data_IF_346114903526
#
_entry.id   IF_346114903526
#
_cell.length_a   1.000
_cell.length_b   1.000
_cell.length_c   1.000
_cell.angle_alpha   90.00
_cell.angle_beta   90.00
_cell.angle_gamma   90.00
#
_symmetry.space_group_name_H-M   'P 1'
#
loop_
_entity.id
_entity.type
_entity.pdbx_description
1 polymer ?
#
# COMPACT_ATOMS: atom_id res chain seq x y z
N UNK A 1 2.35 21.69 37.76
CA UNK A 1 3.10 22.20 36.42
C UNK A 1 3.33 20.68 36.14
N UNK A 2 2.78 20.03 35.31
CA UNK A 2 3.30 18.95 34.81
C UNK A 2 4.34 19.12 33.49
N UNK A 3 5.37 18.17 33.31
CA UNK A 3 6.36 18.75 32.17
C UNK A 3 5.53 18.46 30.99
N UNK A 4 5.77 19.11 29.83
CA UNK A 4 4.87 19.31 29.04
C UNK A 4 5.80 17.98 27.85
N UNK A 5 6.77 17.49 28.30
CA UNK A 5 7.00 16.02 27.70
C UNK A 5 7.06 14.68 28.29
N UNK A 6 6.02 14.67 29.33
CA UNK A 6 5.50 13.32 29.75
C UNK A 6 4.54 12.91 29.03
N UNK A 7 3.81 14.27 28.25
CA UNK A 7 2.34 13.09 27.07
C UNK A 7 3.29 12.92 25.91
N UNK A 8 4.09 13.02 25.23
CA UNK A 8 5.15 12.61 24.08
C UNK A 8 5.26 11.16 24.39
N UNK A 9 5.38 10.52 25.58
CA UNK A 9 5.66 8.90 25.74
C UNK A 9 4.41 7.81 26.28
N UNK A 10 2.97 8.87 26.69
CA UNK A 10 1.67 8.20 26.33
C UNK A 10 1.34 8.33 25.00
N UNK A 11 1.49 9.23 24.34
CA UNK A 11 1.20 8.73 22.55
C UNK A 11 1.09 7.22 21.90
N UNK A 12 0.45 6.56 21.57
CA UNK A 12 0.31 5.51 21.04
C UNK A 12 1.70 5.51 19.58
N UNK A 13 2.27 4.75 19.65
CA UNK A 13 3.59 4.59 18.64
C UNK A 13 3.22 4.52 17.35
N UNK A 14 1.99 4.32 17.17
CA UNK A 14 1.76 4.10 15.73
C UNK A 14 1.00 5.86 15.46
N UNK A 15 0.55 6.41 16.28
CA UNK A 15 -0.11 7.80 15.85
C UNK A 15 1.71 8.56 16.28
N UNK A 16 2.27 8.28 17.46
CA UNK A 16 3.97 9.27 17.00
C UNK A 16 4.47 8.97 16.21
N UNK A 17 4.40 7.81 15.27
CA UNK A 17 4.50 7.16 13.57
C UNK A 17 4.50 8.25 13.01
N UNK A 18 3.35 8.38 12.94
CA UNK A 18 2.47 8.71 11.59
C UNK A 18 2.89 10.79 12.11
N UNK A 19 3.02 10.84 12.83
CA UNK A 19 3.10 12.69 13.63
C UNK A 19 4.79 12.56 13.18
N UNK A 20 5.49 11.75 13.71
CA UNK A 20 7.38 11.79 13.42
C UNK A 20 7.35 11.87 11.91
N UNK A 21 6.80 11.35 11.10
CA UNK A 21 6.72 10.99 9.44
C UNK A 21 6.47 12.42 8.80
N UNK A 22 4.73 13.04 9.74
CA UNK A 22 4.30 14.26 8.95
C UNK A 22 5.32 15.41 9.66
N UNK A 23 5.59 15.18 10.55
CA UNK A 23 7.11 16.17 11.06
C UNK A 23 8.05 16.33 10.45
N UNK A 24 8.68 14.95 9.86
CA UNK A 24 10.41 15.34 8.82
C UNK A 24 9.70 15.95 7.65
N UNK A 25 8.75 15.14 7.08
CA UNK A 25 8.10 15.98 5.88
C UNK A 25 8.03 17.55 5.32
N UNK A 26 7.78 18.37 6.73
CA UNK A 26 7.14 19.30 6.85
C UNK A 26 8.67 20.44 7.38
N UNK A 27 10.09 19.56 7.67
CA UNK A 27 10.92 20.44 8.17
C UNK A 27 10.92 20.46 9.51
N UNK A 28 10.32 19.96 10.60
CA UNK A 28 9.79 20.66 11.98
C UNK A 28 10.20 19.12 12.80
N UNK A 29 10.36 19.07 14.05
CA UNK A 29 10.61 18.26 14.92
C UNK A 29 8.84 18.05 15.27
N UNK A 30 8.89 16.62 16.07
CA UNK A 30 7.70 16.12 16.53
C UNK A 30 6.84 17.27 17.33
N UNK A 31 7.74 17.31 18.32
CA UNK A 31 7.06 19.06 19.26
C UNK A 31 7.02 19.93 18.90
N UNK A 32 7.37 20.72 17.49
CA UNK A 32 7.03 21.74 16.85
C UNK A 32 6.08 21.69 15.81
N UNK A 33 6.15 20.49 15.23
CA UNK A 33 4.56 20.17 14.52
C UNK A 33 3.61 20.32 14.80
N UNK A 34 3.48 19.40 16.67
CA UNK A 34 2.63 19.21 17.39
C UNK A 34 1.78 20.31 17.60
N UNK A 35 2.95 21.40 18.47
CA UNK A 35 3.03 22.68 18.77
C UNK A 35 2.41 23.54 17.50
N UNK A 36 2.68 23.38 16.65
CA UNK A 36 1.74 23.80 15.34
C UNK A 36 0.44 24.05 14.80
N UNK A 37 0.20 23.02 15.19
CA UNK A 37 -1.18 22.30 14.82
C UNK A 37 -1.45 22.35 16.29
N UNK A 38 -1.36 23.11 17.33
CA UNK A 38 -1.95 23.12 18.30
C UNK A 38 -2.35 25.09 18.48
N UNK A 39 -1.07 25.75 17.69
CA UNK A 39 -1.04 27.10 17.83
C UNK A 39 -1.73 27.57 16.46
N UNK A 40 -1.90 26.94 15.20
CA UNK A 40 -2.41 27.23 14.04
C UNK A 40 -4.20 27.21 14.63
N UNK A 41 -4.52 26.46 15.55
CA UNK A 41 -5.98 26.73 16.24
C UNK A 41 -5.81 28.03 17.16
N UNK A 42 -5.07 28.81 17.69
CA UNK A 42 -5.08 29.39 18.70
C UNK A 42 -4.92 31.32 18.09
N UNK A 43 -5.03 31.38 17.06
CA UNK A 43 -5.33 32.75 16.28
C UNK A 43 -6.31 32.49 14.95
N UNK A 44 -7.33 33.79 15.64
CA UNK A 44 -8.19 34.12 14.14
C UNK A 44 -7.91 35.47 14.33
N UNK A 45 -6.77 35.97 13.68
CA UNK A 45 -6.88 37.93 13.47
C UNK A 45 -7.98 38.14 12.44
N UNK A 46 -9.18 38.35 13.50
CA UNK A 46 -10.30 38.20 12.78
C UNK A 46 -10.03 39.87 11.80
N UNK A 47 -10.71 40.25 11.03
CA UNK A 47 -10.85 41.79 10.62
C UNK A 47 -11.85 42.24 11.33
N UNK A 48 -11.64 43.00 12.20
CA UNK A 48 -13.04 43.83 12.68
C UNK A 48 -13.85 44.54 11.14
N UNK A 49 -14.52 44.06 10.33
CA UNK A 49 -15.66 44.53 10.46
C UNK A 49 -16.96 44.90 11.10
N UNK A 50 -17.03 45.94 11.15
CA UNK A 50 -18.59 46.81 12.20
C UNK A 50 -19.24 45.54 11.99
N UNK A 51 -20.26 45.50 13.13
CA UNK A 51 -21.27 45.62 13.47
C UNK A 51 -22.14 46.80 13.40
N UNK A 52 -22.37 47.55 12.51
CA UNK A 52 -23.28 48.68 12.86
C UNK A 52 -24.74 48.23 12.84
N UNK A 53 -25.31 48.31 13.89
CA UNK A 53 -26.17 47.72 14.67
C UNK A 53 -27.48 49.07 13.16
N UNK A 54 -28.51 47.84 13.35
CA UNK A 54 -29.79 48.84 12.77
C UNK A 54 -30.76 47.61 12.41
N UNK A 55 -31.79 47.76 13.86
CA UNK A 55 -32.93 47.23 13.98
C UNK A 55 -33.75 47.91 13.30
N UNK A 56 -35.72 47.02 12.52
CA UNK A 56 -35.64 47.82 11.85
C UNK A 56 -36.88 48.97 12.14
N UNK A 57 -36.30 50.04 11.67
CA UNK A 57 -37.74 51.13 12.00
C UNK A 57 -38.39 50.88 10.24
N UNK A 58 -40.12 50.85 11.26
CA UNK A 58 -40.72 51.69 10.49
C UNK A 58 -41.03 52.48 10.23
N UNK A 59 -41.23 53.36 9.22
CA UNK A 59 -41.34 54.71 8.74
C UNK A 59 -41.66 54.96 7.37
N UNK A 60 -42.54 55.61 6.59
CA UNK A 60 -43.15 55.80 5.12
C UNK A 60 -42.17 57.06 5.22
N UNK A 61 -42.27 57.32 3.87
CA UNK A 61 -42.20 58.60 3.19
C UNK A 61 -41.40 58.56 2.12
N UNK A 62 -41.50 59.25 0.91
CA UNK A 62 -41.22 59.37 -0.68
C UNK A 62 -40.48 60.74 -0.63
N UNK A 63 -39.11 61.16 -1.07
CA UNK A 63 -38.94 62.10 -1.33
C UNK A 63 -37.51 62.48 -1.90
N UNK A 64 -37.40 63.06 -3.06
CA UNK A 64 -35.92 63.61 -3.20
C UNK A 64 -34.60 62.88 -3.34
N UNK A 65 -33.59 62.76 -4.59
CA UNK A 65 -33.07 62.15 -4.85
C UNK A 65 -31.30 63.18 -4.81
N UNK A 66 -30.44 62.43 -5.14
CA UNK A 66 -29.12 63.39 -5.33
C UNK A 66 -28.32 62.20 -5.82
N UNK A 67 -27.57 62.30 -7.21
CA UNK A 67 -26.94 61.53 -7.57
C UNK A 67 -24.89 62.08 -7.04
N UNK A 68 -24.74 61.20 -6.69
CA UNK A 68 -23.27 60.95 -6.98
C UNK A 68 -21.98 59.62 -7.16
N UNK A 69 -21.53 60.55 -8.75
CA UNK A 69 -20.34 59.95 -8.87
C UNK A 69 -19.41 58.59 -9.06
N UNK A 70 -19.61 57.88 -9.90
CA UNK A 70 -18.48 56.99 -10.12
C UNK A 70 -16.90 56.80 -9.64
N UNK A 71 -16.48 56.05 -8.70
CA UNK A 71 -15.17 55.97 -8.75
C UNK A 71 -14.72 54.35 -9.12
N UNK A 72 -14.32 54.45 -10.20
CA UNK A 72 -13.70 53.54 -10.98
C UNK A 72 -12.44 52.69 -10.14
N UNK A 73 -12.47 51.52 -9.67
CA UNK A 73 -11.21 50.71 -8.90
C UNK A 73 -11.44 49.45 -8.72
N UNK A 74 -10.66 48.68 -10.14
CA UNK A 74 -10.18 47.47 -9.59
C UNK A 74 -11.20 46.37 -9.84
N UNK A 75 -10.95 45.80 -10.99
CA UNK A 75 -11.85 44.59 -11.00
C UNK A 75 -10.84 43.57 -9.94
N UNK A 76 -11.64 42.67 -9.53
CA UNK A 76 -11.02 41.31 -8.62
C UNK A 76 -11.33 40.42 -9.86
N UNK A 77 -10.41 39.84 -10.75
CA UNK A 77 -10.24 38.21 -11.30
C UNK A 77 -10.12 37.91 -10.17
N UNK A 78 -11.67 36.96 -9.71
CA UNK A 78 -11.64 35.51 -9.40
C UNK A 78 -10.82 34.63 -9.86
N UNK A 79 -9.40 34.14 -9.27
CA UNK A 79 -8.89 33.19 -9.66
C UNK A 79 -9.49 31.87 -9.01
N UNK A 80 -9.89 31.04 -9.77
CA UNK A 80 -9.81 29.93 -9.64
C UNK A 80 -9.43 29.26 -10.62
N UNK A 81 -7.86 29.25 -10.60
CA UNK A 81 -6.80 28.35 -11.57
C UNK A 81 -6.31 27.54 -9.97
N UNK A 82 -6.15 26.71 -9.67
CA UNK A 82 -5.84 25.95 -8.92
C UNK A 82 -5.23 24.96 -9.78
N UNK A 83 -3.95 25.18 -9.71
CA UNK A 83 -2.90 24.16 -10.60
C UNK A 83 -2.94 22.82 -9.78
N UNK A 84 -3.56 21.80 -10.74
CA UNK A 84 -3.20 19.95 -10.13
C UNK A 84 -2.34 19.78 -10.19
N UNK A 85 -1.21 20.73 -10.27
CA UNK A 85 0.25 20.01 -10.60
C UNK A 85 0.97 20.23 -8.63
N UNK A 86 0.34 20.31 -7.81
CA UNK A 86 0.88 20.82 -6.55
C UNK A 86 0.99 19.49 -5.27
N UNK A 87 -0.01 18.71 -6.06
CA UNK A 87 -0.69 17.16 -4.97
C UNK A 87 0.36 16.17 -5.78
N UNK A 88 1.48 16.22 -6.16
CA UNK A 88 2.20 14.66 -6.77
C UNK A 88 3.28 14.56 -6.16
N UNK A 89 4.08 14.48 -5.30
CA UNK A 89 5.67 13.96 -5.54
C UNK A 89 5.76 12.91 -4.82
N UNK A 90 5.89 11.95 -5.55
CA UNK A 90 6.74 10.26 -5.90
C UNK A 90 5.75 8.93 -6.16
N UNK A 91 6.13 8.98 -7.46
CA UNK A 91 6.66 8.12 -8.02
C UNK A 91 7.51 8.20 -9.02
N UNK A 92 8.88 8.09 -8.23
CA UNK A 92 10.38 8.15 -8.88
C UNK A 92 11.74 6.90 -7.94
N UNK A 93 11.12 5.99 -8.59
CA UNK A 93 12.21 4.75 -7.71
C UNK A 93 13.65 5.22 -9.14
N UNK A 94 14.75 5.01 -8.12
CA UNK A 94 15.95 4.80 -9.04
C UNK A 94 16.34 3.89 -9.21
N UNK A 95 16.55 4.09 -10.66
CA UNK A 95 17.22 2.77 -11.81
C UNK A 95 16.55 1.40 -11.98
N UNK A 96 15.25 1.48 -12.57
CA UNK A 96 14.72 -0.19 -13.44
C UNK A 96 15.09 0.45 -14.67
N UNK A 97 16.21 -0.59 -15.37
CA UNK A 97 16.46 -0.63 -16.64
C UNK A 97 15.19 -0.31 -17.37
N UNK A 98 15.18 0.07 -18.84
CA UNK A 98 14.22 0.12 -19.81
C UNK A 98 13.67 -1.06 -20.42
N UNK A 99 14.09 -1.93 -19.90
CA UNK A 99 13.48 -3.59 -20.86
C UNK A 99 12.14 -3.94 -20.04
N UNK A 100 12.18 -3.88 -19.14
CA UNK A 100 10.42 -4.59 -18.59
C UNK A 100 9.41 -4.02 -18.92
N UNK A 101 8.98 -3.04 -19.67
CA UNK A 101 7.57 -2.36 -19.70
C UNK A 101 6.78 -3.01 -20.28
N UNK A 102 6.70 -4.31 -20.77
CA UNK A 102 5.36 -5.08 -21.77
C UNK A 102 5.30 -6.04 -21.11
N UNK A 103 5.59 -6.41 -20.12
CA UNK A 103 4.83 -7.17 -19.12
C UNK A 103 3.53 -6.68 -18.34
N UNK A 104 3.37 -5.19 -18.22
CA UNK A 104 2.10 -4.32 -17.24
C UNK A 104 0.75 -4.26 -18.32
N UNK A 105 0.22 -5.24 -18.46
CA UNK A 105 -1.11 -4.83 -19.07
C UNK A 105 -2.48 -5.65 -18.55
N UNK A 106 -2.37 -6.44 -17.11
CA UNK A 106 -3.27 -6.67 -16.67
C UNK A 106 -3.76 -6.50 -15.28
N UNK A 107 -3.10 -5.56 -14.72
CA UNK A 107 -3.91 -4.71 -13.34
C UNK A 107 -4.73 -3.30 -13.42
N UNK A 108 -4.84 -2.73 -14.41
CA UNK A 108 -5.56 -1.67 -14.08
C UNK A 108 -6.54 -1.07 -13.15
N UNK A 109 -7.28 -2.47 -13.42
CA UNK A 109 -8.69 -2.46 -12.34
C UNK A 109 -8.47 -2.57 -10.83
N UNK A 110 -7.35 -3.48 -10.88
CA UNK A 110 -7.16 -3.65 -9.09
C UNK A 110 -6.33 -2.62 -8.78
N UNK A 111 -5.80 -1.41 -9.76
CA UNK A 111 -4.98 -0.53 -9.22
C UNK A 111 -5.66 0.69 -8.70
N UNK A 112 -7.07 0.79 -9.55
CA UNK A 112 -8.34 1.59 -9.19
C UNK A 112 -8.82 1.56 -8.15
N UNK A 113 -9.28 0.20 -7.51
CA UNK A 113 -10.01 -0.31 -6.60
C UNK A 113 -9.02 0.08 -5.05
N UNK A 114 -7.54 -0.39 -5.32
CA UNK A 114 -6.80 -0.35 -4.48
C UNK A 114 -6.61 1.21 -4.23
N UNK A 115 -6.55 1.54 -4.99
CA UNK A 115 -6.63 3.40 -4.59
C UNK A 115 -7.65 4.05 -4.28
N UNK A 116 -8.66 3.50 -4.46
CA UNK A 116 -10.17 3.88 -4.10
C UNK A 116 -10.30 3.71 -2.29
N UNK A 117 -9.78 2.17 -2.46
CA UNK A 117 -10.15 1.54 -0.85
C UNK A 117 -8.52 2.48 -0.07
N UNK A 118 -7.66 2.99 -0.49
CA UNK A 118 -6.61 3.53 0.24
C UNK A 118 -7.07 4.96 0.61
N UNK A 119 -7.74 5.77 -0.28
CA UNK A 119 -8.13 6.84 0.01
C UNK A 119 -9.07 6.70 1.09
N UNK A 120 -10.19 5.73 1.21
CA UNK A 120 -11.04 6.09 2.10
C UNK A 120 -10.43 5.70 3.57
N UNK A 121 -9.75 5.04 3.65
CA UNK A 121 -8.54 4.24 5.02
C UNK A 121 -7.79 5.64 5.54
N UNK A 122 -7.66 6.45 4.41
CA UNK A 122 -6.24 7.76 4.72
C UNK A 122 -7.73 8.81 5.30
N UNK A 123 -8.74 8.85 4.68
CA UNK A 123 -9.37 10.50 4.91
C UNK A 123 -10.56 10.15 5.67
N UNK A 124 -11.02 9.16 5.98
CA UNK A 124 -12.00 8.47 6.99
C UNK A 124 -11.86 8.40 8.61
N UNK A 125 -10.91 7.55 8.90
CA UNK A 125 -10.29 7.81 10.59
C UNK A 125 -10.16 9.32 10.75
N UNK A 126 -9.09 9.83 9.90
CA UNK A 126 -8.97 11.31 10.80
C UNK A 126 -10.07 12.57 10.78
N UNK A 127 -11.19 11.94 9.95
CA UNK A 127 -12.25 12.99 9.64
C UNK A 127 -13.24 12.93 11.29
N UNK A 128 -13.16 11.52 11.30
CA UNK A 128 -14.15 10.46 12.34
C UNK A 128 -13.88 11.19 13.52
N UNK A 129 -12.41 10.59 13.69
CA UNK A 129 -11.89 11.14 15.06
C UNK A 129 -11.78 13.09 15.06
N UNK A 130 -11.70 13.88 14.11
CA UNK A 130 -11.69 15.03 14.61
C UNK A 130 -13.10 15.67 14.69
N UNK A 131 -14.28 15.41 14.01
CA UNK A 131 -16.07 15.52 14.11
C UNK A 131 -15.99 14.69 15.85
N UNK A 132 -15.79 13.68 16.52
CA UNK A 132 -15.76 12.89 17.17
C UNK A 132 -15.47 13.85 18.93
N UNK A 133 -13.86 14.80 18.46
CA UNK A 133 -13.59 15.15 19.30
C UNK A 133 -14.63 16.91 19.36
N UNK A 134 -14.81 17.89 18.46
CA UNK A 134 -15.51 18.49 18.23
C UNK A 134 -16.99 18.48 18.89
N UNK A 135 -17.33 17.45 18.61
CA UNK A 135 -19.07 17.30 19.19
C UNK A 135 -18.58 16.97 20.62
N UNK A 136 -17.75 16.41 21.04
CA UNK A 136 -17.40 15.85 22.70
C UNK A 136 -17.39 17.32 23.25
N UNK A 137 -16.55 18.43 22.52
CA UNK A 137 -16.13 19.18 23.08
C UNK A 137 -17.77 20.06 22.86
N UNK A 138 -18.42 20.52 22.45
CA UNK A 138 -20.02 21.27 21.94
C UNK A 138 -20.71 20.83 23.05
N UNK A 139 -21.25 19.52 23.42
CA UNK A 139 -21.74 18.95 24.48
C UNK A 139 -21.08 18.93 26.24
N UNK A 140 -19.93 19.22 26.10
CA UNK A 140 -19.32 19.43 27.46
C UNK A 140 -19.62 21.17 27.75
N UNK A 141 -19.65 22.26 26.44
CA UNK A 141 -19.78 23.33 26.39
C UNK A 141 -20.82 23.96 26.88
N UNK A 142 -22.55 22.85 26.24
CA UNK A 142 -23.49 23.00 26.87
C UNK A 142 -24.23 22.55 27.86
N UNK A 143 -23.12 22.08 28.66
CA UNK A 143 -23.72 21.43 29.92
C UNK A 143 -24.75 19.68 29.07
N UNK A 144 -24.63 19.32 28.01
CA UNK A 144 -25.26 18.16 27.92
C UNK A 144 -24.33 16.83 28.20
N UNK A 145 -25.28 16.00 28.90
CA UNK A 145 -24.36 14.95 29.39
C UNK A 145 -25.34 13.93 28.36
N UNK A 146 -24.30 13.79 27.21
CA UNK A 146 -24.03 12.19 26.41
C UNK A 146 -23.62 11.20 26.82
N UNK A 147 -24.05 10.06 27.34
CA UNK A 147 -23.92 8.91 27.69
C UNK A 147 -23.11 8.52 26.63
N UNK A 148 -22.21 8.74 25.62
CA UNK A 148 -21.44 7.74 24.90
C UNK A 148 -21.21 6.18 25.58
N UNK A 149 -21.22 5.11 25.10
CA UNK A 149 -21.62 3.76 25.28
C UNK A 149 -19.72 3.70 25.33
N UNK A 150 -19.19 3.55 26.83
CA UNK A 150 -17.60 3.07 26.96
C UNK A 150 -17.26 2.00 26.24
N UNK A 151 -16.11 2.16 25.22
CA UNK A 151 -15.20 2.04 24.27
C UNK A 151 -14.79 0.55 24.78
N UNK A 152 -14.74 -0.66 24.69
CA UNK A 152 -14.10 -1.65 24.84
C UNK A 152 -13.68 -2.74 23.91
N UNK A 153 -11.87 -2.39 23.90
CA UNK A 153 -11.21 -2.98 22.76
C UNK A 153 -11.60 -4.50 22.72
N UNK A 154 -11.39 -5.13 21.58
CA UNK A 154 -12.05 -6.36 21.75
C UNK A 154 -10.79 -7.00 21.70
N UNK A 155 -10.65 -7.70 22.75
CA UNK A 155 -9.70 -8.48 23.04
C UNK A 155 -8.88 -9.89 22.28
N UNK A 156 -8.26 -9.75 21.15
CA UNK A 156 -7.65 -11.31 20.86
C UNK A 156 -6.90 -11.67 19.93
N UNK A 157 -6.01 -10.52 19.41
CA UNK A 157 -5.68 -10.75 17.63
C UNK A 157 -3.93 -10.32 18.05
N UNK A 158 -3.00 -11.38 17.48
CA UNK A 158 -1.94 -11.74 16.64
C UNK A 158 -1.31 -10.09 16.69
N UNK A 159 -0.23 -9.78 17.18
CA UNK A 159 1.00 -8.75 17.30
C UNK A 159 1.00 -7.77 16.36
N UNK A 160 1.04 -8.10 14.75
CA UNK A 160 1.41 -7.36 13.80
C UNK A 160 -0.06 -6.92 12.50
N UNK A 161 -0.99 -8.10 12.79
CA UNK A 161 -2.31 -7.45 12.58
C UNK A 161 -3.13 -6.67 13.76
N UNK A 162 -2.55 -6.55 14.78
CA UNK A 162 -3.43 -5.91 15.76
C UNK A 162 -3.62 -4.64 16.05
N UNK A 163 -2.67 -3.57 14.70
CA UNK A 163 -2.29 -2.66 14.44
C UNK A 163 -3.59 -2.26 14.31
N UNK A 164 -3.68 -2.69 12.44
CA UNK A 164 -4.95 -2.19 11.46
C UNK A 164 -6.19 -2.57 11.95
N UNK A 165 -6.75 -3.76 12.79
CA UNK A 165 -7.70 -4.21 13.25
C UNK A 165 -8.14 -3.09 14.17
N UNK A 166 -7.42 -2.60 15.27
CA UNK A 166 -7.51 -1.89 16.00
C UNK A 166 -7.74 -0.66 15.80
N UNK A 167 -7.19 0.11 14.68
CA UNK A 167 -7.88 1.12 14.36
C UNK A 167 -9.02 1.37 13.39
N UNK A 168 -9.10 0.11 12.72
CA UNK A 168 -10.67 -0.44 12.17
C UNK A 168 -11.62 -0.35 12.92
N UNK A 169 -11.48 -0.70 14.35
CA UNK A 169 -11.74 -1.25 14.81
C UNK A 169 -12.60 0.04 15.69
N UNK A 170 -11.61 0.94 16.15
CA UNK A 170 -11.85 2.08 16.92
C UNK A 170 -12.93 3.09 15.81
N UNK A 171 -11.86 3.06 14.81
CA UNK A 171 -13.14 3.86 13.71
C UNK A 171 -13.85 3.42 14.04
N UNK A 172 -14.62 2.95 13.57
CA UNK A 172 -15.71 1.91 13.35
C UNK A 172 -16.88 2.42 14.64
N UNK A 173 -16.25 2.07 16.02
CA UNK A 173 -17.16 2.59 16.53
C UNK A 173 -17.33 4.01 17.41
N UNK A 174 -16.07 5.22 16.90
CA UNK A 174 -15.86 6.30 16.99
C UNK A 174 -17.09 6.55 15.69
N UNK A 175 -16.93 6.56 14.64
CA UNK A 175 -18.50 6.50 13.74
C UNK A 175 -19.75 6.45 14.32
N UNK A 176 -19.96 5.29 15.26
CA UNK A 176 -21.21 5.26 15.34
C UNK A 176 -21.55 6.01 16.65
N UNK A 177 -20.62 6.98 17.74
CA UNK A 177 -20.56 7.92 18.25
C UNK A 177 -20.95 8.71 17.83
N UNK A 178 -20.51 9.29 17.07
CA UNK A 178 -20.72 10.83 15.84
C UNK A 178 -22.20 10.24 15.48
N UNK A 179 -22.21 9.20 14.73
CA UNK A 179 -24.01 8.59 14.18
C UNK A 179 -24.66 9.22 15.62
N UNK A 180 -24.86 8.60 16.17
CA UNK A 180 -25.59 8.73 17.61
C UNK A 180 -25.64 10.60 18.25
N UNK A 181 -24.74 11.06 18.48
CA UNK A 181 -24.55 12.78 18.71
C UNK A 181 -25.31 13.43 17.67
N UNK A 182 -24.96 13.53 16.42
CA UNK A 182 -26.42 13.69 15.34
C UNK A 182 -26.96 13.65 15.29
N UNK A 183 -27.66 12.61 16.13
CA UNK A 183 -28.80 11.95 16.21
C UNK A 183 -30.19 12.84 17.93
N UNK A 184 -29.26 13.13 18.13
CA UNK A 184 -29.41 13.89 19.41
C UNK A 184 -30.12 14.75 19.42
N UNK A 185 -31.13 15.19 20.14
CA UNK A 185 -32.25 16.29 19.83
C UNK A 185 -31.72 17.64 20.67
N UNK A 186 -31.21 18.81 20.37
CA UNK A 186 -30.66 19.68 21.60
C UNK A 186 -30.24 20.92 20.83
N UNK A 187 -30.15 22.44 21.00
CA UNK A 187 -30.07 23.34 20.44
C UNK A 187 -28.80 23.94 21.04
N UNK A 188 -27.30 23.85 19.94
CA UNK A 188 -26.55 24.43 20.75
C UNK A 188 -26.35 26.20 20.91
N UNK A 189 -25.62 26.53 21.44
CA UNK A 189 -25.34 28.39 21.65
C UNK A 189 -24.57 28.97 22.03
N UNK A 190 -24.09 29.81 21.02
CA UNK A 190 -22.86 30.50 21.50
C UNK A 190 -21.53 29.47 21.07
N UNK A 191 -20.56 29.25 21.80
CA UNK A 191 -18.98 28.25 21.31
C UNK A 191 -19.48 26.77 20.60
N UNK A 192 -20.17 26.06 21.29
CA UNK A 192 -20.99 24.77 21.33
C UNK A 192 -21.71 24.91 19.69
N UNK A 193 -22.42 26.00 19.13
CA UNK A 193 -22.74 25.74 18.26
C UNK A 193 -21.74 25.86 16.47
N UNK A 194 -20.59 26.81 17.04
CA UNK A 194 -19.37 26.90 16.05
C UNK A 194 -18.86 25.92 16.08
N UNK A 195 -18.39 24.83 17.32
CA UNK A 195 -17.70 23.68 17.05
C UNK A 195 -18.77 22.51 16.38
N UNK A 196 -19.78 22.52 16.63
CA UNK A 196 -21.08 21.34 16.05
C UNK A 196 -20.81 22.07 14.67
N UNK A 197 -20.66 23.16 14.23
CA UNK A 197 -20.97 23.41 12.84
C UNK A 197 -19.94 22.85 12.20
N UNK A 198 -18.48 23.10 12.62
CA UNK A 198 -17.38 22.98 12.30
C UNK A 198 -17.06 21.38 12.34
N UNK A 199 -17.31 20.56 13.34
CA UNK A 199 -17.96 19.01 13.12
C UNK A 199 -18.93 18.90 12.27
N UNK A 200 -19.58 19.07 11.85
CA UNK A 200 -20.86 19.14 10.85
C UNK A 200 -19.69 19.44 9.12
N UNK A 201 -19.61 20.36 9.02
CA UNK A 201 -18.55 20.19 7.58
C UNK A 201 -17.54 19.36 7.43
N UNK A 202 -16.94 19.04 9.04
CA UNK A 202 -16.06 18.04 8.86
C UNK A 202 -16.51 16.57 8.32
N UNK A 203 -17.57 16.38 8.78
CA UNK A 203 -18.53 15.22 7.77
C UNK A 203 -19.08 15.18 7.01
N UNK A 204 -19.76 16.04 6.42
CA UNK A 204 -19.94 16.26 4.84
C UNK A 204 -18.70 15.97 3.63
N UNK A 205 -17.61 16.63 3.81
CA UNK A 205 -16.49 15.98 3.19
C UNK A 205 -15.88 14.43 3.31
N UNK A 206 -16.94 13.52 3.98
CA UNK A 206 -16.63 12.21 3.74
C UNK A 206 -17.69 11.97 3.08
N UNK A 207 -19.14 12.88 2.46
CA UNK A 207 -19.96 12.41 1.53
C UNK A 207 -20.13 13.19 0.30
N UNK A 208 -20.72 12.52 -0.81
CA UNK A 208 -20.89 13.52 -1.84
C UNK A 208 -21.58 13.99 -2.34
N UNK A 209 -22.83 14.20 -1.39
CA UNK A 209 -24.01 15.37 -1.09
C UNK A 209 -23.53 16.45 -0.24
N UNK A 210 -22.23 16.68 -0.12
CA UNK A 210 -21.59 18.11 1.25
C UNK A 210 -22.67 19.50 0.83
N UNK A 211 -22.52 19.79 -0.30
CA UNK A 211 -23.32 21.10 -0.40
C UNK A 211 -24.81 20.91 -0.20
N UNK A 212 -25.22 20.22 -0.67
CA UNK A 212 -26.68 19.98 -0.50
C UNK A 212 -26.88 19.86 1.18
N UNK A 213 -26.03 18.69 2.00
CA UNK A 213 -26.28 19.08 3.34
C UNK A 213 -25.95 20.44 4.28
N UNK A 214 -24.92 21.10 3.68
CA UNK A 214 -24.18 22.48 4.27
C UNK A 214 -25.57 23.53 3.76
N UNK A 215 -25.85 23.44 2.91
CA UNK A 215 -26.75 24.25 2.60
C UNK A 215 -28.27 23.74 3.20
N UNK A 216 -28.99 22.16 3.46
CA UNK A 216 -29.51 21.84 4.41
C UNK A 216 -29.91 22.31 5.58
N UNK A 217 -28.44 22.59 6.60
CA UNK A 217 -27.91 22.82 7.69
C UNK A 217 -27.98 24.21 8.37
N UNK A 218 -28.08 25.25 7.12
CA UNK A 218 -28.30 26.50 7.42
C UNK A 218 -30.08 26.60 7.53
N UNK A 219 -30.97 26.35 6.53
CA UNK A 219 -32.49 26.19 6.85
C UNK A 219 -32.74 25.12 8.02
N UNK A 220 -32.40 23.84 8.08
CA UNK A 220 -33.41 23.10 8.87
C UNK A 220 -32.52 22.33 9.08
N UNK A 221 -31.50 22.68 10.52
CA UNK A 221 -30.33 21.75 10.75
C UNK A 221 -30.81 20.22 11.43
N UNK A 222 -32.11 20.49 12.13
CA UNK A 222 -32.19 18.07 12.69
C UNK A 222 -32.83 17.66 11.27
N UNK A 223 -33.49 18.25 10.11
CA UNK A 223 -33.38 17.62 9.46
C UNK A 223 -31.83 17.10 8.89
N UNK A 224 -31.16 18.31 8.66
CA UNK A 224 -30.18 18.15 8.13
C UNK A 224 -28.69 16.90 8.55
N UNK A 225 -28.75 16.84 10.12
CA UNK A 225 -28.51 16.14 10.65
C UNK A 225 -28.44 14.82 10.93
N UNK A 226 -29.85 14.43 10.17
CA UNK A 226 -30.63 13.32 9.96
C UNK A 226 -29.96 12.46 9.07
N UNK A 227 -30.17 12.74 7.89
CA UNK A 227 -29.40 12.96 6.62
C UNK A 227 -27.98 12.92 6.65
N UNK A 228 -27.64 13.42 7.08
CA UNK A 228 -25.69 13.09 7.29
C UNK A 228 -25.38 12.04 7.81
N UNK A 229 -26.63 11.46 8.71
CA UNK A 229 -26.43 10.31 10.04
C UNK A 229 -26.61 9.25 8.98
N UNK A 230 -27.65 9.31 7.75
CA UNK A 230 -27.67 8.19 7.01
C UNK A 230 -26.54 8.17 5.66
N UNK A 231 -26.27 9.01 5.63
CA UNK A 231 -24.81 9.23 4.75
C UNK A 231 -23.48 9.00 5.28
N UNK A 232 -23.34 8.81 6.41
CA UNK A 232 -22.32 8.17 7.45
C UNK A 232 -22.61 7.14 7.83
N UNK A 233 -23.73 6.23 7.46
CA UNK A 233 -23.66 5.20 7.79
C UNK A 233 -23.04 4.22 6.79
N UNK A 234 -23.49 5.02 5.29
CA UNK A 234 -22.99 4.46 4.23
C UNK A 234 -21.51 4.30 3.82
N UNK A 235 -21.26 5.60 4.08
CA UNK A 235 -19.72 5.92 4.71
C UNK A 235 -18.66 4.84 5.05
N UNK A 236 -19.45 4.66 6.25
CA UNK A 236 -18.99 3.67 7.43
C UNK A 236 -18.95 2.44 6.31
N UNK A 237 -20.00 1.90 5.82
CA UNK A 237 -19.80 0.62 5.49
C UNK A 237 -19.08 0.45 3.83
N UNK A 238 -18.44 1.63 3.35
CA UNK A 238 -17.71 1.58 2.46
C UNK A 238 -16.09 1.20 3.30
N UNK A 239 -16.04 2.61 4.04
CA UNK A 239 -15.10 2.27 4.98
C UNK A 239 -14.79 0.94 5.66
N UNK A 240 -15.49 0.35 5.98
CA UNK A 240 -15.12 -1.29 6.06
C UNK A 240 -15.03 -2.17 5.27
N UNK A 241 -15.87 -2.05 3.76
CA UNK A 241 -15.37 -3.07 3.12
C UNK A 241 -14.07 -2.62 2.09
N UNK A 242 -13.71 -1.65 2.39
CA UNK A 242 -12.25 -0.99 1.99
C UNK A 242 -11.36 -1.40 2.89
N UNK A 243 -11.62 -1.74 4.34
CA UNK A 243 -10.99 -2.13 5.38
C UNK A 243 -10.75 -3.54 4.61
N UNK A 244 -11.38 -4.33 4.96
CA UNK A 244 -11.50 -5.98 4.83
C UNK A 244 -10.78 -6.42 3.24
N UNK A 245 -11.12 -5.37 2.45
CA UNK A 245 -10.30 -5.66 0.78
C UNK A 245 -9.03 -5.79 0.78
N UNK A 246 -8.24 -4.48 1.97
CA UNK A 246 -6.88 -4.31 2.02
C UNK A 246 -6.52 -5.19 3.09
N UNK A 247 -7.05 -6.22 3.94
CA UNK A 247 -6.77 -7.40 5.00
C UNK A 247 -6.42 -8.52 3.65
N UNK A 248 -7.40 -8.31 2.88
CA UNK A 248 -7.56 -9.90 2.27
C UNK A 248 -6.34 -9.60 1.41
N UNK A 249 -5.96 -8.40 0.33
CA UNK A 249 -4.51 -8.40 -0.31
C UNK A 249 -3.70 -8.26 0.09
N UNK A 250 -3.46 -7.97 1.54
CA UNK A 250 -2.05 -8.53 2.90
C UNK A 250 -1.92 -9.26 3.33
N UNK A 251 -3.04 -10.03 2.60
CA UNK A 251 -2.50 -11.61 3.55
C UNK A 251 -2.35 -12.24 2.31
N UNK A 252 -2.89 -12.39 0.75
CA UNK A 252 -2.17 -12.59 -0.64
C UNK A 252 -1.23 -12.43 -0.83
N UNK A 253 -0.64 -11.41 -0.61
CA UNK A 253 0.81 -10.55 -0.14
C UNK A 253 1.38 -10.60 0.33
N UNK A 254 1.43 -12.23 1.06
CA UNK A 254 2.23 -12.71 2.46
C UNK A 254 3.55 -12.62 2.18
N UNK A 255 4.99 -12.49 1.98
CA UNK A 255 6.01 -13.23 1.28
C UNK A 255 6.48 -14.16 0.95
N UNK A 256 6.27 -14.88 -0.30
CA UNK A 256 6.08 -16.16 -0.18
C UNK A 256 7.39 -16.69 0.60
N UNK A 257 7.06 -17.73 1.67
CA UNK A 257 8.10 -17.83 2.58
C UNK A 257 9.41 -18.81 1.45
N UNK A 258 10.83 -18.80 2.47
CA UNK A 258 11.80 -19.00 1.87
C UNK A 258 11.99 -20.50 0.37
N UNK A 259 11.15 -21.38 1.70
CA UNK A 259 10.56 -22.64 0.88
C UNK A 259 10.29 -22.34 -0.59
N UNK A 260 9.11 -21.71 -0.83
CA UNK A 260 8.24 -21.12 -1.96
C UNK A 260 9.39 -20.36 -2.79
N UNK A 261 10.12 -20.00 -2.26
CA UNK A 261 11.20 -19.04 -3.06
C UNK A 261 11.64 -19.96 -3.94
N UNK A 262 12.57 -20.62 -3.44
CA UNK A 262 13.34 -21.95 -3.51
C UNK A 262 12.62 -22.72 -4.44
N UNK A 263 11.40 -23.16 -4.24
CA UNK A 263 10.99 -23.95 -5.09
C UNK A 263 10.53 -23.70 -6.97
N UNK A 264 10.25 -22.00 -6.59
CA UNK A 264 10.15 -21.16 -7.83
C UNK A 264 11.06 -21.11 -8.70
N UNK A 265 12.43 -20.85 -7.50
CA UNK A 265 13.95 -21.00 -8.39
C UNK A 265 13.94 -21.95 -9.51
N UNK A 266 13.47 -22.87 -8.59
CA UNK A 266 14.10 -24.17 -9.15
C UNK A 266 12.98 -24.80 -10.45
N UNK A 267 12.04 -24.68 -10.57
CA UNK A 267 11.16 -24.74 -11.58
C UNK A 267 11.68 -23.31 -12.71
N UNK A 268 11.80 -22.38 -12.02
CA UNK A 268 12.12 -21.60 -13.36
C UNK A 268 13.67 -21.78 -14.08
N UNK A 269 14.74 -22.26 -13.49
CA UNK A 269 15.97 -22.97 -14.06
C UNK A 269 15.33 -24.09 -14.71
N UNK A 270 14.47 -25.14 -14.55
CA UNK A 270 13.91 -25.93 -15.22
C UNK A 270 13.49 -25.59 -16.55
N UNK A 271 12.47 -24.76 -16.29
CA UNK A 271 12.05 -23.92 -17.77
C UNK A 271 13.05 -23.61 -18.36
N UNK A 272 13.97 -22.85 -17.98
CA UNK A 272 15.16 -22.70 -18.63
C UNK A 272 16.10 -23.74 -19.53
N UNK A 273 15.86 -24.64 -18.95
CA UNK A 273 16.81 -25.91 -19.69
C UNK A 273 15.57 -26.41 -20.64
N UNK A 274 15.04 -26.03 -20.92
CA UNK A 274 14.06 -26.75 -21.83
C UNK A 274 12.56 -27.52 -21.43
N UNK A 275 12.76 -27.55 -19.63
CA UNK A 275 12.23 -28.24 -19.09
C UNK A 275 12.78 -29.36 -18.39
N UNK A 276 12.14 -30.05 -16.99
CA UNK A 276 12.75 -31.51 -16.62
C UNK A 276 11.24 -32.79 -17.18
N UNK A 277 12.57 -33.63 -17.46
CA UNK A 277 11.37 -34.99 -17.62
C UNK A 277 12.09 -36.04 -16.63
N UNK A 278 11.11 -36.90 -16.44
CA UNK A 278 11.45 -38.15 -15.34
C UNK A 278 12.02 -39.03 -15.88
N UNK A 279 12.63 -39.75 -15.19
CA UNK A 279 13.77 -40.83 -15.52
C UNK A 279 13.17 -42.15 -16.35
N UNK A 280 11.67 -42.15 -16.08
CA UNK A 280 10.92 -43.25 -17.33
C UNK A 280 10.85 -42.45 -18.23
N UNK A 281 10.75 -40.95 -18.90
CA UNK A 281 10.29 -40.57 -20.11
C UNK A 281 12.15 -40.54 -20.62
N UNK A 282 12.83 -40.20 -19.55
CA UNK A 282 14.31 -40.04 -19.91
C UNK A 282 15.13 -41.32 -20.75
N UNK A 283 14.86 -42.60 -19.54
CA UNK A 283 15.27 -43.44 -20.58
C UNK A 283 14.15 -43.78 -21.98
N UNK A 284 13.03 -43.40 -21.96
CA UNK A 284 12.84 -43.91 -23.71
C UNK A 284 13.19 -42.77 -24.67
N UNK A 285 13.34 -41.92 -24.28
CA UNK A 285 14.22 -41.00 -25.31
C UNK A 285 15.51 -41.62 -25.64
N UNK A 286 16.50 -42.01 -24.34
CA UNK A 286 17.68 -42.65 -24.90
C UNK A 286 17.45 -44.09 -25.62
N UNK A 287 16.49 -44.63 -25.72
CA UNK A 287 15.89 -46.54 -25.86
C UNK A 287 17.10 -47.07 -24.59
N UNK A 288 17.10 -46.46 -23.50
CA UNK A 288 17.68 -47.33 -22.77
C UNK A 288 16.88 -48.08 -21.66
N UNK A 289 17.23 -48.87 -20.43
CA UNK A 289 16.83 -49.25 -19.79
C UNK A 289 16.86 -48.29 -18.17
N UNK A 290 15.16 -47.93 -17.31
CA UNK A 290 15.08 -46.88 -16.35
C UNK A 290 16.34 -47.44 -15.41
N UNK A 291 16.59 -48.58 -15.29
CA UNK A 291 18.31 -48.97 -14.17
C UNK A 291 19.33 -48.47 -14.95
N UNK A 292 19.79 -48.82 -16.10
CA UNK A 292 20.57 -47.76 -16.79
C UNK A 292 21.10 -46.25 -16.86
N UNK A 293 20.24 -45.60 -16.69
CA UNK A 293 19.70 -44.47 -16.82
C UNK A 293 20.06 -43.68 -15.17
N UNK A 294 19.33 -44.26 -14.13
CA UNK A 294 19.29 -44.56 -12.74
C UNK A 294 20.85 -44.48 -12.70
N UNK A 295 21.56 -46.16 -12.50
CA UNK A 295 22.95 -46.37 -12.88
C UNK A 295 24.15 -45.06 -13.63
N UNK A 296 23.49 -44.30 -14.92
CA UNK A 296 24.36 -43.39 -15.16
C UNK A 296 24.35 -41.98 -14.54
N UNK A 297 23.26 -41.73 -13.51
CA UNK A 297 22.46 -40.28 -12.38
C UNK A 297 23.90 -40.74 -11.33
N UNK A 298 23.56 -42.14 -10.86
CA UNK A 298 24.56 -42.31 -9.59
C UNK A 298 26.72 -42.38 -9.88
N UNK A 299 26.54 -42.36 -11.33
CA UNK A 299 27.81 -43.02 -11.54
C UNK A 299 28.55 -41.04 -12.05
N UNK A 300 27.39 -39.96 -11.96
CA UNK A 300 27.75 -38.60 -12.63
C UNK A 300 28.10 -38.76 -14.45
N UNK A 301 27.85 -39.26 -15.02
CA UNK A 301 27.51 -39.62 -16.17
C UNK A 301 26.46 -38.76 -17.12
N UNK A 302 25.04 -38.56 -15.91
CA UNK A 302 23.86 -37.94 -16.45
C UNK A 302 23.33 -36.75 -15.41
N UNK A 303 23.37 -36.01 -16.59
CA UNK A 303 22.87 -34.73 -14.95
C UNK A 303 21.62 -35.14 -14.22
N UNK A 304 21.20 -34.94 -13.39
CA UNK A 304 19.96 -35.86 -12.54
C UNK A 304 20.13 -35.03 -11.29
N UNK A 305 18.59 -34.82 -11.05
CA UNK A 305 18.29 -33.68 -9.53
C UNK A 305 16.88 -34.27 -8.94
N UNK A 306 17.11 -34.06 -7.44
CA UNK A 306 15.48 -34.34 -6.80
C UNK A 306 14.67 -32.91 -7.05
N UNK A 307 13.65 -32.93 -7.41
CA UNK A 307 12.34 -32.32 -7.28
C UNK A 307 11.50 -32.66 -6.84
N UNK A 308 11.27 -32.20 -5.04
CA UNK A 308 10.36 -33.08 -4.06
C UNK A 308 11.04 -34.08 -4.40
N UNK A 309 9.87 -35.55 -4.22
CA UNK A 309 10.20 -36.97 -4.13
C UNK A 309 10.83 -37.25 -5.80
N UNK A 310 10.64 -36.82 -6.98
CA UNK A 310 10.91 -37.15 -8.12
C UNK A 310 11.97 -36.64 -8.58
N UNK A 311 13.11 -37.75 -9.57
CA UNK A 311 14.16 -37.80 -9.78
C UNK A 311 13.45 -37.11 -11.16
N UNK A 312 14.46 -35.53 -11.49
CA UNK A 312 13.89 -35.14 -12.53
C UNK A 312 15.42 -34.85 -13.80
N UNK A 313 15.00 -34.85 -14.98
CA UNK A 313 16.32 -34.83 -15.86
C UNK A 313 16.26 -33.39 -16.87
N UNK A 314 17.17 -32.75 -16.90
CA UNK A 314 16.87 -31.61 -18.01
C UNK A 314 17.22 -31.66 -19.05
N UNK A 315 16.43 -31.03 -19.66
CA UNK A 315 16.46 -31.85 -21.52
C UNK A 315 17.17 -30.90 -21.72
N UNK A 316 18.03 -30.25 -21.66
CA UNK A 316 19.45 -29.55 -21.85
C UNK A 316 20.65 -30.52 -22.13
N UNK A 317 20.28 -31.48 -21.45
CA UNK A 317 21.50 -32.67 -21.84
C UNK A 317 22.08 -33.44 -22.85
N UNK A 318 20.81 -33.30 -23.92
CA UNK A 318 20.57 -34.12 -25.00
C UNK A 318 21.08 -33.21 -26.13
N UNK A 319 21.54 -33.98 -27.51
CA UNK A 319 21.71 -33.45 -28.85
C UNK A 319 20.83 -34.44 -29.79
N UNK A 320 20.36 -34.17 -30.59
CA UNK A 320 19.43 -35.08 -31.60
C UNK A 320 20.68 -35.08 -33.01
N UNK A 321 21.60 -36.42 -33.27
CA UNK A 321 22.29 -36.27 -34.18
C UNK A 321 22.01 -37.09 -35.12
N UNK A 322 20.95 -36.85 -36.21
CA UNK A 322 20.40 -37.74 -36.86
C UNK A 322 18.91 -38.08 -36.34
N UNK A 323 18.49 -39.54 -36.56
CA UNK A 323 17.24 -40.41 -35.63
C UNK A 323 17.26 -40.42 -34.73
N UNK A 324 19.18 -40.42 -33.70
CA UNK A 324 19.05 -40.74 -32.60
C UNK A 324 19.47 -39.41 -31.59
N UNK A 325 18.71 -40.17 -30.38
CA UNK A 325 19.44 -38.93 -29.25
C UNK A 325 20.23 -39.34 -28.72
N UNK A 326 21.34 -38.48 -28.44
CA UNK A 326 22.65 -38.60 -27.44
C UNK A 326 22.55 -37.74 -26.37
N UNK A 327 23.66 -37.88 -25.46
CA UNK A 327 23.96 -36.94 -23.95
C UNK A 327 24.92 -35.51 -24.70
N UNK A 328 24.90 -34.76 -24.35
CA UNK A 328 26.05 -33.76 -24.85
C UNK A 328 27.38 -34.30 -24.91
N UNK A 329 28.25 -34.39 -25.68
CA UNK A 329 29.49 -34.67 -25.31
C UNK A 329 30.68 -33.74 -24.16
N UNK A 330 31.07 -34.13 -23.74
CA UNK A 330 31.97 -33.40 -22.69
C UNK A 330 31.13 -33.04 -21.50
N UNK A 331 29.72 -32.97 -21.03
CA UNK A 331 28.75 -33.05 -20.04
C UNK A 331 29.15 -33.69 -19.10
N UNK A 332 29.34 -35.13 -19.05
CA UNK A 332 30.51 -35.99 -18.13
C UNK A 332 31.26 -35.47 -17.17
N UNK A 333 32.02 -34.80 -18.07
CA UNK A 333 33.43 -34.26 -17.18
C UNK A 333 33.16 -32.88 -16.47
N UNK A 334 32.29 -32.31 -17.00
CA UNK A 334 31.38 -31.19 -16.21
C UNK A 334 31.03 -31.63 -15.42
N UNK A 335 29.94 -32.49 -15.10
CA UNK A 335 28.84 -33.37 -13.91
C UNK A 335 29.52 -33.28 -12.49
N UNK A 336 30.70 -34.06 -13.53
CA UNK A 336 31.63 -34.66 -11.98
C UNK A 336 32.27 -33.83 -11.13
N UNK A 337 32.36 -32.82 -11.69
CA UNK A 337 33.15 -31.66 -10.69
C UNK A 337 31.91 -30.91 -9.95
N UNK A 338 30.64 -31.01 -10.11
CA UNK A 338 29.31 -30.92 -9.20
C UNK A 338 29.35 -32.08 -8.04
N UNK A 339 29.65 -33.14 -8.31
CA UNK A 339 29.36 -34.16 -7.15
C UNK A 339 29.18 -34.00 -5.69
N UNK A 340 30.23 -32.70 -5.35
CA UNK A 340 30.21 -32.26 -3.60
C UNK A 340 28.64 -30.77 -4.40
N UNK A 341 28.65 -30.07 -4.83
CA UNK A 341 27.58 -29.01 -4.98
C UNK A 341 25.91 -29.61 -5.02
N UNK A 342 25.59 -30.38 -6.20
CA UNK A 342 24.68 -31.50 -6.63
C UNK A 342 24.56 -30.98 -7.93
N UNK A 343 23.77 -31.35 -8.49
CA UNK A 343 22.95 -31.28 -9.60
C UNK A 343 22.37 -29.80 -10.01
N UNK A 344 21.69 -29.25 -8.91
CA UNK A 344 20.89 -28.02 -8.94
C UNK A 344 21.89 -26.60 -9.48
N UNK A 345 23.10 -27.27 -8.75
CA UNK A 345 24.30 -26.31 -8.83
C UNK A 345 25.21 -26.17 -10.11
N UNK A 346 24.73 -27.59 -10.79
CA UNK A 346 25.77 -28.18 -11.98
C UNK A 346 24.93 -27.51 -13.15
N UNK A 347 23.26 -27.58 -13.25
CA UNK A 347 22.24 -26.73 -13.58
C UNK A 347 22.32 -25.11 -13.99
N UNK A 348 22.24 -24.86 -12.43
CA UNK A 348 22.36 -23.16 -12.82
C UNK A 348 24.53 -22.84 -13.78
N UNK A 349 25.38 -23.34 -13.39
CA UNK A 349 26.18 -22.69 -13.80
C UNK A 349 26.27 -23.26 -15.56
N UNK A 350 25.59 -24.45 -15.87
CA UNK A 350 25.16 -24.83 -17.34
C UNK A 350 25.00 -23.42 -18.12
N UNK A 351 23.17 -23.26 -17.34
CA UNK A 351 22.19 -22.12 -17.81
C UNK A 351 23.04 -20.66 -17.65
N UNK A 352 23.37 -20.34 -16.92
CA UNK A 352 24.12 -19.03 -16.71
C UNK A 352 25.55 -18.31 -17.37
N UNK A 353 25.65 -16.81 -17.52
CA UNK A 353 26.52 -16.44 -18.38
C UNK A 353 28.49 -16.69 -17.74
N UNK A 354 29.20 -17.21 -18.01
CA UNK A 354 30.13 -17.38 -17.17
C UNK A 354 31.50 -16.38 -18.34
N UNK A 355 31.87 -15.41 -17.51
CA UNK A 355 33.05 -14.80 -17.44
C UNK A 355 34.25 -15.16 -18.18
N UNK A 356 34.85 -16.29 -18.12
CA UNK A 356 35.99 -16.96 -18.11
C UNK A 356 35.45 -17.33 -19.67
N UNK A 357 33.86 -17.82 -19.83
CA UNK A 357 34.15 -18.63 -21.09
C UNK A 357 33.24 -17.10 -21.85
N UNK A 358 32.86 -16.07 -21.49
CA UNK A 358 31.38 -14.96 -22.02
C UNK A 358 30.82 -15.76 -22.95
N UNK A 359 30.50 -16.56 -22.37
CA UNK A 359 28.52 -17.10 -23.06
C UNK A 359 28.70 -18.45 -21.97
N UNK A 360 27.25 -18.82 -21.70
CA UNK A 360 26.47 -19.70 -21.24
C UNK A 360 27.12 -21.32 -21.23
N UNK A 361 28.49 -21.88 -20.52
CA UNK A 361 28.36 -23.06 -20.69
C UNK A 361 27.87 -24.29 -21.69
N UNK A 362 27.26 -24.20 -21.64
CA UNK A 362 26.15 -25.36 -22.21
C UNK A 362 26.05 -24.89 -23.70
N UNK A 363 26.40 -23.49 -24.39
CA UNK A 363 26.95 -23.11 -25.71
C UNK A 363 28.02 -23.73 -26.24
N UNK A 364 28.98 -23.16 -25.19
CA UNK A 364 30.97 -24.01 -25.04
C UNK A 364 30.88 -25.27 -25.18
N UNK A 365 29.76 -25.86 -24.57
CA UNK A 365 30.26 -27.65 -24.65
C UNK A 365 29.68 -28.02 -26.16
N UNK A 366 28.43 -27.25 -26.92
CA UNK A 366 27.30 -27.93 -28.52
C UNK A 366 28.74 -27.10 -29.16
N UNK A 367 29.70 -25.99 -28.92
CA UNK A 367 30.45 -26.10 -29.86
C UNK A 367 31.47 -26.65 -29.92
N UNK A 368 31.61 -27.99 -29.02
CA UNK A 368 32.44 -28.51 -28.53
C UNK A 368 33.91 -28.13 -28.38
N UNK A 369 33.87 -27.46 -27.50
CA UNK A 369 34.92 -27.32 -26.34
C UNK A 369 34.79 -27.31 -25.26
N UNK A 370 34.87 -28.68 -24.67
CA UNK A 370 34.53 -29.48 -23.63
C UNK A 370 35.70 -28.91 -22.39
N UNK A 371 37.26 -28.90 -22.79
CA UNK A 371 37.58 -28.74 -22.06
C UNK A 371 37.91 -27.29 -21.28
N UNK A 372 37.78 -26.06 -21.94
CA UNK A 372 37.82 -24.95 -21.60
C UNK A 372 35.83 -24.88 -20.47
N UNK A 373 35.17 -25.63 -20.80
CA UNK A 373 34.32 -25.68 -19.44
C UNK A 373 34.36 -26.47 -18.05
N UNK A 374 35.45 -27.42 -17.89
CA UNK A 374 35.83 -28.09 -17.24
C UNK A 374 36.50 -27.02 -16.36
N UNK A 375 37.70 -26.03 -17.00
CA UNK A 375 38.07 -25.52 -16.68
C UNK A 375 37.25 -24.22 -15.97
N UNK A 376 36.33 -23.91 -16.26
CA UNK A 376 35.53 -22.84 -15.96
C UNK A 376 34.77 -23.62 -14.91
N UNK A 377 33.83 -24.96 -14.58
CA UNK A 377 33.15 -24.87 -13.49
C UNK A 377 34.31 -25.45 -12.74
N UNK A 378 35.69 -25.97 -12.40
CA UNK A 378 36.77 -25.76 -11.33
C UNK A 378 36.07 -23.96 -10.60
N UNK A 379 36.97 -23.22 -11.65
CA UNK A 379 36.69 -21.74 -11.13
C UNK A 379 35.29 -21.19 -10.67
N UNK A 380 34.51 -22.20 -11.21
CA UNK A 380 33.15 -21.80 -10.34
C UNK A 380 33.04 -22.51 -9.19
N UNK A 381 33.15 -23.63 -8.96
CA UNK A 381 34.00 -24.11 -7.99
C UNK A 381 34.35 -23.90 -6.17
N UNK A 382 35.76 -22.66 -6.91
CA UNK A 382 37.12 -22.34 -6.10
C UNK A 382 37.88 -23.42 -6.46
N UNK A 383 38.04 -24.41 -7.29
CA UNK A 383 38.82 -25.63 -6.89
C UNK A 383 40.39 -25.17 -7.59
N UNK A 384 40.43 -23.80 -7.98
CA UNK A 384 41.52 -23.46 -8.58
C UNK A 384 42.53 -22.95 -7.14
N UNK A 385 42.11 -22.70 -6.41
CA UNK A 385 43.00 -21.81 -5.22
C UNK A 385 44.08 -23.23 -4.66
N UNK A 386 44.71 -24.05 -5.17
CA UNK A 386 45.36 -25.17 -4.36
C UNK A 386 46.71 -24.74 -5.45
#
# INVERSE_FOLDING_TARGET
>A
MMSSFDTLNEMDPATRAFAEVRAREAGMSLAEWLGALVHERAAPQVPRRFYGGGGPIWAEGPGAGRSLAISMGARPASAYDMDVAHYMPILRYPEIERGDLNRIFLDHEVHEVTRSALHMIALFPPRISHAAILLSAAFAEADVQIRLPPYRPSGHHKASGRWYHTLVDTCLHRSREVRNALMHEWTPSGRAELMWGDAFATLCDLTSARQELLVMFHHDRSRASVELAKHLDVATQQFELSANLLAEVDTSAAEPTEQQRFTRLREALLERAGGGVSLTEGAKLLNVSRQALHKRIKAGTALGMMDGDELVLPRLQWVTKGDEVQFLPGLTDVVRQFERAGGWSALQFLLDHDPNLAKPPIQALREGSPEKVVAAARAYLGLDEE
#
